data_IF_565588251527
#
_entry.id   IF_565588251527
#
_cell.length_a   1.000
_cell.length_b   1.000
_cell.length_c   1.000
_cell.angle_alpha   90.00
_cell.angle_beta   90.00
_cell.angle_gamma   90.00
#
_symmetry.space_group_name_H-M   'P 1'
#
loop_
_entity.id
_entity.type
_entity.pdbx_description
1 polymer ?
#
# COMPACT_ATOMS: atom_id res chain seq x y z
N UNK A 1 34.87 50.10 -48.09
CA UNK A 1 35.65 48.83 -47.60
C UNK A 1 35.06 49.23 -46.20
N UNK A 2 34.66 49.71 -45.49
CA UNK A 2 33.73 49.35 -44.28
C UNK A 2 32.57 48.24 -44.53
N UNK A 3 31.97 48.07 -45.33
CA UNK A 3 30.54 46.76 -45.29
C UNK A 3 31.11 45.74 -45.81
N UNK A 4 32.36 45.62 -46.64
CA UNK A 4 32.67 44.50 -46.98
C UNK A 4 33.25 43.97 -45.40
N UNK A 5 34.25 44.16 -44.43
CA UNK A 5 34.67 43.91 -43.15
C UNK A 5 33.65 43.25 -42.33
N UNK A 6 32.26 43.66 -42.68
CA UNK A 6 30.98 43.58 -41.55
C UNK A 6 30.63 42.53 -42.16
N UNK A 7 30.34 42.35 -43.18
CA UNK A 7 29.62 40.90 -43.84
C UNK A 7 30.52 39.59 -43.62
N UNK A 8 32.17 39.41 -43.87
CA UNK A 8 33.05 38.85 -43.45
C UNK A 8 32.41 38.04 -42.15
N UNK A 9 32.50 39.19 -40.99
CA UNK A 9 32.54 38.40 -39.39
C UNK A 9 31.49 38.05 -39.32
N UNK A 10 29.83 38.70 -39.97
CA UNK A 10 28.66 38.03 -39.75
C UNK A 10 29.00 36.19 -40.14
N UNK A 11 29.60 36.44 -41.40
CA UNK A 11 29.74 34.74 -42.28
C UNK A 11 30.07 33.78 -41.51
N UNK A 12 31.47 34.36 -40.64
CA UNK A 12 32.26 33.60 -39.72
C UNK A 12 31.63 33.18 -38.67
N UNK A 13 30.45 34.19 -37.74
CA UNK A 13 29.97 33.83 -36.85
C UNK A 13 28.75 32.73 -37.02
N UNK A 14 28.05 32.99 -38.29
CA UNK A 14 26.81 32.21 -38.59
C UNK A 14 27.32 30.71 -38.81
N UNK A 15 28.76 30.59 -39.25
CA UNK A 15 29.38 28.88 -39.79
C UNK A 15 29.59 28.53 -38.38
N UNK A 16 29.97 29.61 -37.06
CA UNK A 16 30.07 28.56 -36.11
C UNK A 16 29.27 28.50 -35.44
N UNK A 17 28.02 28.71 -35.47
CA UNK A 17 26.87 28.48 -35.19
C UNK A 17 26.11 27.39 -35.75
N UNK A 18 26.29 27.13 -36.94
CA UNK A 18 26.09 25.84 -37.66
C UNK A 18 26.81 25.10 -37.25
N UNK A 19 27.81 25.00 -36.85
CA UNK A 19 29.48 23.75 -36.42
C UNK A 19 28.41 23.47 -35.55
N UNK A 20 28.21 24.34 -34.53
CA UNK A 20 27.60 23.71 -32.79
C UNK A 20 26.46 23.19 -32.93
N UNK A 21 25.39 23.78 -33.94
CA UNK A 21 24.27 23.18 -34.42
C UNK A 21 24.17 22.15 -34.70
N UNK A 22 24.93 21.80 -35.37
CA UNK A 22 25.44 20.20 -35.61
C UNK A 22 25.96 19.38 -34.96
N UNK A 23 26.92 20.04 -33.98
CA UNK A 23 27.19 19.02 -32.80
C UNK A 23 26.49 19.03 -31.46
N UNK A 24 25.67 19.68 -31.90
CA UNK A 24 23.87 19.40 -30.72
C UNK A 24 23.54 18.05 -31.17
N UNK A 25 23.06 18.31 -32.40
CA UNK A 25 22.41 17.34 -33.47
C UNK A 25 23.14 16.09 -32.90
N UNK A 26 24.33 15.85 -33.49
CA UNK A 26 25.26 14.79 -33.56
C UNK A 26 25.31 14.16 -31.63
N UNK A 27 25.30 15.14 -30.98
CA UNK A 27 24.96 14.50 -29.41
C UNK A 27 23.98 13.76 -29.26
N UNK A 28 22.55 14.60 -29.39
CA UNK A 28 21.74 14.17 -29.19
C UNK A 28 20.91 12.79 -29.97
N UNK A 29 21.29 12.53 -31.73
CA UNK A 29 21.26 11.73 -32.24
C UNK A 29 22.18 10.39 -32.15
N UNK A 30 23.25 10.58 -31.62
CA UNK A 30 24.78 9.74 -31.10
C UNK A 30 23.97 8.48 -30.01
N UNK A 31 23.17 8.71 -29.07
CA UNK A 31 22.95 7.62 -27.84
C UNK A 31 21.49 6.97 -28.55
N UNK A 32 20.92 7.93 -29.80
CA UNK A 32 20.04 6.83 -30.38
C UNK A 32 20.28 5.64 -31.39
N UNK A 33 21.57 6.42 -31.81
CA UNK A 33 22.39 5.62 -33.42
C UNK A 33 22.93 4.30 -32.38
N UNK A 34 23.52 4.46 -30.75
CA UNK A 34 24.13 3.35 -29.90
C UNK A 34 22.85 2.65 -29.42
N UNK A 35 21.97 3.17 -29.61
CA UNK A 35 20.54 2.25 -29.08
C UNK A 35 20.49 1.83 -29.67
N UNK A 36 20.13 1.60 -31.40
CA UNK A 36 19.79 0.96 -32.26
C UNK A 36 19.71 -0.47 -32.76
N UNK A 37 20.97 -0.96 -32.19
CA UNK A 37 21.67 -1.71 -32.37
C UNK A 37 21.97 -2.66 -31.07
N UNK A 38 21.13 -2.51 -30.04
CA UNK A 38 21.11 -3.73 -28.61
C UNK A 38 19.87 -3.33 -28.02
N UNK A 39 18.83 -3.75 -28.87
CA UNK A 39 17.17 -4.52 -28.52
C UNK A 39 16.56 -5.36 -29.39
N UNK A 40 17.72 -6.86 -29.70
CA UNK A 40 16.63 -7.52 -30.28
C UNK A 40 15.25 -7.57 -28.98
N UNK A 41 14.32 -8.01 -29.78
CA UNK A 41 13.07 -8.19 -29.25
C UNK A 41 13.40 -9.58 -28.14
N UNK A 42 13.31 -9.25 -26.76
CA UNK A 42 13.71 -10.28 -25.89
C UNK A 42 13.10 -11.74 -26.29
N UNK A 43 14.39 -13.04 -26.85
CA UNK A 43 13.62 -13.88 -27.20
C UNK A 43 13.04 -14.86 -26.81
N UNK A 44 12.48 -14.30 -25.24
CA UNK A 44 12.04 -15.00 -24.51
C UNK A 44 10.65 -14.69 -24.51
N UNK A 45 10.55 -13.33 -24.48
CA UNK A 45 9.07 -12.65 -25.08
C UNK A 45 8.54 -13.34 -25.95
N UNK A 46 9.37 -13.45 -27.47
CA UNK A 46 8.77 -13.82 -28.70
C UNK A 46 8.60 -14.89 -28.37
N UNK A 47 9.20 -15.84 -27.54
CA UNK A 47 9.35 -17.43 -27.42
C UNK A 47 8.01 -18.03 -26.52
N UNK A 48 7.69 -16.90 -25.65
CA UNK A 48 6.45 -16.87 -24.51
C UNK A 48 5.07 -16.60 -25.33
N UNK A 49 5.07 -15.70 -26.27
CA UNK A 49 4.12 -15.57 -27.22
C UNK A 49 4.16 -16.43 -28.25
N UNK A 50 5.01 -16.89 -28.47
CA UNK A 50 4.71 -18.40 -29.77
C UNK A 50 3.88 -19.69 -28.91
N UNK A 51 4.69 -19.60 -27.97
CA UNK A 51 3.75 -21.12 -26.96
C UNK A 51 2.09 -20.38 -26.84
N UNK A 52 1.97 -19.05 -25.94
CA UNK A 52 0.55 -19.07 -25.96
C UNK A 52 -0.16 -18.81 -26.97
N UNK A 53 0.23 -18.69 -28.41
CA UNK A 53 -0.57 -18.82 -29.24
C UNK A 53 -1.05 -20.49 -30.13
N UNK A 54 0.03 -20.74 -29.41
CA UNK A 54 0.25 -22.45 -29.72
C UNK A 54 -0.68 -23.23 -28.82
N UNK A 55 -0.49 -22.90 -28.10
CA UNK A 55 -1.52 -23.22 -26.13
C UNK A 55 -3.07 -22.82 -27.21
N UNK A 56 -3.03 -21.97 -27.07
CA UNK A 56 -4.38 -21.30 -27.57
C UNK A 56 -5.38 -22.17 -29.00
N UNK A 57 -4.12 -22.23 -29.87
CA UNK A 57 -4.72 -23.40 -31.35
C UNK A 57 -5.06 -24.41 -30.89
N UNK A 58 -4.13 -25.12 -29.51
CA UNK A 58 -4.28 -26.57 -29.07
C UNK A 58 -6.19 -26.70 -28.52
N UNK A 59 -5.71 -25.19 -27.69
CA UNK A 59 -7.37 -25.70 -26.20
C UNK A 59 -8.66 -25.04 -27.80
N UNK A 60 -8.28 -24.46 -28.46
CA UNK A 60 -9.40 -24.38 -29.45
C UNK A 60 -9.78 -25.58 -30.43
N UNK A 61 -8.80 -26.57 -31.44
CA UNK A 61 -8.85 -27.40 -31.11
C UNK A 61 -9.62 -28.21 -30.60
N UNK A 62 -9.05 -28.60 -29.35
CA UNK A 62 -9.79 -29.62 -28.25
C UNK A 62 -10.82 -29.31 -27.94
N UNK A 63 -11.46 -27.92 -28.12
CA UNK A 63 -12.84 -27.48 -27.72
C UNK A 63 -13.60 -27.79 -29.10
N UNK A 64 -13.72 -27.14 -30.19
CA UNK A 64 -14.07 -28.01 -31.36
C UNK A 64 -14.45 -29.11 -31.52
N UNK A 65 -13.18 -30.65 -30.97
CA UNK A 65 -13.30 -31.83 -30.91
C UNK A 65 -14.24 -32.30 -29.85
N UNK A 66 -14.44 -31.54 -29.09
CA UNK A 66 -15.17 -31.79 -27.64
C UNK A 66 -16.82 -31.50 -28.21
N UNK A 67 -16.82 -30.10 -28.72
CA UNK A 67 -17.91 -29.80 -29.38
C UNK A 67 -19.03 -30.87 -31.11
N UNK A 68 -17.41 -30.82 -31.38
CA UNK A 68 -17.61 -32.08 -32.38
C UNK A 68 -18.39 -33.49 -31.77
N UNK A 69 -18.04 -33.85 -30.77
CA UNK A 69 -18.42 -35.45 -30.26
C UNK A 69 -19.36 -35.20 -29.66
N UNK A 70 -19.91 -34.04 -28.92
CA UNK A 70 -21.19 -33.59 -28.40
C UNK A 70 -22.16 -33.47 -29.60
N UNK A 71 -22.25 -32.70 -31.27
CA UNK A 71 -22.97 -33.11 -31.54
C UNK A 71 -23.45 -34.24 -32.27
N UNK A 72 -22.17 -35.18 -32.86
CA UNK A 72 -22.24 -36.18 -33.18
C UNK A 72 -22.75 -37.45 -32.40
N UNK A 73 -23.24 -36.70 -30.67
CA UNK A 73 -24.38 -37.55 -29.95
C UNK A 73 -25.73 -36.95 -30.08
N UNK A 74 -26.51 -37.67 -31.17
CA UNK A 74 -28.11 -37.05 -31.14
C UNK A 74 -28.00 -38.04 -29.97
N UNK A 75 -28.37 -37.66 -28.93
CA UNK A 75 -28.40 -38.19 -27.43
C UNK A 75 -30.60 -38.25 -27.73
N UNK A 76 -31.20 -38.95 -28.96
CA UNK A 76 -32.89 -39.30 -29.25
C UNK A 76 -32.85 -40.44 -30.12
N UNK A 77 -31.41 -40.95 -30.87
CA UNK A 77 -32.12 -41.90 -31.90
C UNK A 77 -32.04 -43.40 -31.41
N UNK A 78 -33.27 -44.03 -31.31
CA UNK A 78 -33.56 -45.49 -30.76
C UNK A 78 -33.13 -46.90 -31.42
N UNK A 79 -31.84 -46.22 -32.16
CA UNK A 79 -31.58 -47.33 -33.12
C UNK A 79 -30.18 -48.10 -33.16
N UNK A 80 -29.70 -47.30 -32.06
CA UNK A 80 -28.19 -48.03 -31.49
C UNK A 80 -28.30 -49.62 -30.74
N UNK A 81 -27.73 -50.52 -30.95
CA UNK A 81 -27.99 -51.65 -30.31
C UNK A 81 -27.13 -51.32 -28.99
N UNK A 82 -27.35 -52.43 -27.61
CA UNK A 82 -27.00 -51.58 -26.55
C UNK A 82 -25.46 -52.16 -26.04
N UNK A 83 -25.09 -53.10 -27.23
CA UNK A 83 -23.62 -53.29 -27.14
C UNK A 83 -22.63 -51.96 -27.56
N UNK A 84 -23.61 -51.54 -28.49
CA UNK A 84 -22.22 -50.31 -29.47
C UNK A 84 -22.41 -49.02 -28.11
N UNK A 85 -23.57 -49.11 -27.26
CA UNK A 85 -23.62 -47.99 -26.10
C UNK A 85 -22.45 -48.33 -24.83
N UNK A 86 -22.73 -49.54 -24.78
CA UNK A 86 -21.32 -50.52 -24.16
C UNK A 86 -20.22 -49.86 -24.52
N UNK A 87 -19.75 -50.60 -25.41
CA UNK A 87 -18.53 -50.46 -25.86
C UNK A 87 -17.68 -48.50 -26.59
N UNK A 88 -19.21 -47.65 -26.15
CA UNK A 88 -18.41 -46.85 -26.25
C UNK A 88 -18.43 -46.05 -25.02
N UNK A 89 -19.24 -45.76 -24.12
CA UNK A 89 -19.39 -45.86 -22.58
C UNK A 89 -17.91 -46.37 -21.90
N UNK A 90 -17.76 -47.63 -21.99
CA UNK A 90 -16.14 -47.44 -22.09
C UNK A 90 -15.12 -47.33 -22.46
N UNK A 91 -15.06 -46.97 -23.76
CA UNK A 91 -14.24 -45.94 -24.52
C UNK A 91 -13.88 -44.54 -23.75
N UNK A 92 -15.07 -43.96 -23.29
CA UNK A 92 -15.24 -42.85 -22.56
C UNK A 92 -14.78 -42.60 -21.29
N UNK A 93 -14.67 -43.83 -21.07
CA UNK A 93 -14.67 -44.30 -19.46
C UNK A 93 -12.82 -44.01 -19.34
N UNK A 94 -12.59 -44.83 -20.23
CA UNK A 94 -11.15 -45.24 -20.40
C UNK A 94 -10.25 -44.15 -21.02
N UNK A 95 -10.66 -42.62 -21.49
CA UNK A 95 -10.33 -41.88 -22.66
C UNK A 95 -10.28 -40.32 -20.68
N UNK A 96 -11.50 -40.60 -19.98
CA UNK A 96 -11.38 -39.86 -19.22
C UNK A 96 -10.44 -40.22 -17.68
N UNK A 97 -10.30 -41.74 -17.58
CA UNK A 97 -9.44 -42.02 -16.85
C UNK A 97 -7.48 -41.46 -17.36
N UNK A 98 -7.74 -41.63 -18.62
CA UNK A 98 -6.42 -41.32 -19.27
C UNK A 98 -6.04 -39.62 -19.13
N UNK A 99 -6.97 -38.51 -19.46
CA UNK A 99 -7.32 -37.26 -19.11
C UNK A 99 -7.10 -37.30 -17.42
N UNK A 100 -7.75 -38.06 -16.39
CA UNK A 100 -7.45 -37.63 -14.91
C UNK A 100 -5.94 -38.32 -14.59
N UNK A 101 -5.24 -39.65 -15.15
CA UNK A 101 -3.79 -39.41 -15.48
C UNK A 101 -2.88 -38.70 -15.77
N UNK A 102 -3.22 -38.11 -16.94
CA UNK A 102 -2.03 -36.53 -17.36
C UNK A 102 -2.65 -35.73 -16.22
N UNK A 103 -4.10 -35.28 -15.77
CA UNK A 103 -3.78 -34.09 -14.78
C UNK A 103 -3.03 -34.58 -13.55
N UNK A 104 -3.30 -35.43 -12.79
CA UNK A 104 -2.16 -35.66 -11.92
C UNK A 104 -0.72 -35.72 -12.28
N UNK A 105 -0.37 -36.50 -13.52
CA UNK A 105 0.95 -36.26 -13.66
C UNK A 105 1.50 -34.20 -14.00
N UNK A 106 0.76 -33.70 -14.28
CA UNK A 106 0.53 -32.71 -14.46
C UNK A 106 0.65 -31.77 -13.23
N UNK A 107 -0.14 -32.21 -11.90
CA UNK A 107 0.29 -31.69 -10.68
C UNK A 107 1.72 -31.94 -9.96
N UNK A 108 2.61 -32.87 -10.43
CA UNK A 108 3.34 -33.26 -9.94
C UNK A 108 4.85 -32.43 -10.11
N UNK A 109 4.40 -32.16 -11.64
CA UNK A 109 5.20 -31.37 -12.62
C UNK A 109 5.50 -29.57 -12.10
N UNK A 110 4.07 -29.15 -11.94
CA UNK A 110 3.52 -27.93 -11.36
C UNK A 110 4.05 -28.03 -9.65
N UNK A 111 4.34 -29.10 -8.90
CA UNK A 111 5.03 -28.85 -7.48
C UNK A 111 6.35 -28.17 -7.37
N UNK A 112 7.02 -28.11 -8.20
CA UNK A 112 8.03 -27.26 -8.78
C UNK A 112 7.93 -25.63 -9.27
N UNK A 113 7.06 -25.13 -9.51
CA UNK A 113 6.81 -24.39 -10.44
C UNK A 113 5.19 -23.79 -9.76
N UNK A 114 4.35 -24.54 -9.09
CA UNK A 114 3.18 -23.66 -8.24
C UNK A 114 3.39 -22.78 -7.64
N UNK A 115 3.23 -21.29 -8.50
CA UNK A 115 2.11 -20.50 -7.86
C UNK A 115 1.03 -21.12 -7.39
N UNK A 116 0.44 -20.78 -5.96
CA UNK A 116 -0.38 -20.76 -5.56
C UNK A 116 -2.07 -20.32 -6.14
N UNK A 117 -2.65 -21.17 -6.22
CA UNK A 117 -4.19 -21.42 -6.74
C UNK A 117 -5.01 -21.30 -5.54
N UNK A 118 -4.62 -20.11 -4.91
CA UNK A 118 -4.94 -19.39 -3.56
C UNK A 118 -4.81 -18.16 -3.43
N UNK A 119 -3.97 -17.65 -4.12
CA UNK A 119 -3.16 -16.26 -3.96
C UNK A 119 -4.51 -15.76 -4.20
N UNK A 120 -4.69 -14.75 -3.19
CA UNK A 120 -5.90 -13.58 -3.05
C UNK A 120 -5.38 -12.26 -4.41
N UNK A 121 -6.03 -11.38 -3.94
CA UNK A 121 -5.34 -10.15 -5.35
C UNK A 121 -3.84 -10.41 -5.75
N UNK A 122 -3.75 -9.97 -6.91
CA UNK A 122 -2.31 -9.75 -7.43
C UNK A 122 -2.08 -8.38 -6.75
N UNK A 123 -0.87 -8.05 -7.02
CA UNK A 123 0.05 -6.49 -6.32
C UNK A 123 -1.05 -5.05 -7.46
N UNK A 124 -0.17 -5.69 -8.72
CA UNK A 124 -0.97 -4.56 -9.79
C UNK A 124 -2.69 -4.84 -9.89
N UNK A 125 -3.40 -5.90 -9.58
CA UNK A 125 -4.88 -5.79 -9.68
C UNK A 125 -4.98 -4.45 -8.21
N UNK A 126 -4.73 -4.90 -7.01
CA UNK A 126 -4.75 -3.75 -5.88
C UNK A 126 -4.37 -2.30 -6.36
N UNK A 127 -3.13 -2.50 -6.96
CA UNK A 127 -2.80 -0.66 -7.58
C UNK A 127 -3.12 -0.21 -7.73
N UNK A 128 -4.17 -0.69 -9.23
CA UNK A 128 -4.49 -0.07 -10.41
C UNK A 128 -6.04 0.14 -9.24
N UNK A 129 -6.85 -0.98 -8.80
CA UNK A 129 -8.22 -0.60 -8.29
C UNK A 129 -7.80 1.14 -7.13
N UNK A 130 -6.58 0.87 -6.38
CA UNK A 130 -6.89 2.11 -5.28
C UNK A 130 -6.51 3.39 -6.33
N UNK A 131 -5.70 3.47 -7.49
CA UNK A 131 -5.33 4.22 -8.30
C UNK A 131 -6.03 4.81 -8.95
N UNK A 132 -7.56 3.86 -9.50
CA UNK A 132 -8.54 4.65 -10.03
C UNK A 132 -9.55 5.50 -9.20
N UNK A 133 -9.35 5.31 -7.65
CA UNK A 133 -9.90 6.18 -6.83
C UNK A 133 -9.19 6.80 -6.32
N UNK A 134 -8.40 7.35 -6.68
CA UNK A 134 -7.12 8.66 -6.42
C UNK A 134 -7.50 9.22 -7.60
N UNK A 135 -7.18 8.74 -8.78
CA UNK A 135 -7.53 9.31 -10.11
C UNK A 135 -8.85 10.04 -9.74
N UNK A 136 -10.03 9.23 -10.03
CA UNK A 136 -11.31 9.94 -9.77
C UNK A 136 -11.50 11.25 -8.64
N UNK A 137 -10.93 11.55 -7.31
CA UNK A 137 -10.66 12.72 -6.73
C UNK A 137 -9.80 13.53 -6.99
N UNK A 138 -8.96 13.12 -7.88
CA UNK A 138 -7.92 14.26 -8.45
C UNK A 138 -8.22 14.77 -10.25
N UNK A 139 -9.02 13.82 -10.86
CA UNK A 139 -9.70 14.53 -11.98
C UNK A 139 -10.60 15.43 -11.24
N UNK A 140 -11.74 15.56 -10.05
CA UNK A 140 -12.41 16.16 -9.49
C UNK A 140 -12.07 17.56 -8.91
N UNK A 141 -11.27 17.12 -8.25
CA UNK A 141 -9.75 18.63 -7.70
C UNK A 141 -9.66 19.49 -8.87
N UNK A 142 -9.23 18.71 -9.70
CA UNK A 142 -8.87 19.68 -11.24
C UNK A 142 -10.16 20.91 -11.44
N UNK A 143 -11.18 19.64 -12.05
CA UNK A 143 -12.28 19.95 -12.86
C UNK A 143 -13.13 21.13 -11.42
N UNK A 144 -13.19 20.78 -10.23
CA UNK A 144 -14.12 21.74 -8.90
C UNK A 144 -12.79 23.30 -9.24
N UNK A 145 -11.26 23.17 -9.00
CA UNK A 145 -10.49 24.15 -8.98
C UNK A 145 -10.93 25.65 -10.34
N UNK A 146 -10.62 24.91 -11.48
CA UNK A 146 -10.84 25.07 -12.68
C UNK A 146 -12.77 26.08 -12.90
N UNK A 147 -13.48 25.46 -12.58
CA UNK A 147 -14.71 25.88 -12.66
C UNK A 147 -15.08 26.88 -11.45
N UNK A 148 -14.53 26.87 -10.26
CA UNK A 148 -14.99 27.51 -9.09
C UNK A 148 -13.51 28.93 -9.91
N UNK A 149 -12.74 28.89 -10.48
CA UNK A 149 -11.98 30.07 -11.11
C UNK A 149 -13.20 31.00 -12.14
N UNK A 150 -13.56 29.83 -13.11
CA UNK A 150 -14.56 30.02 -13.69
C UNK A 150 -15.69 31.09 -13.44
N UNK A 151 -16.41 30.54 -12.52
CA UNK A 151 -17.77 30.68 -11.47
C UNK A 151 -17.08 32.39 -10.86
N UNK A 152 -15.82 32.74 -10.19
CA UNK A 152 -15.85 34.09 -10.05
C UNK A 152 -15.59 34.74 -10.98
N UNK A 153 -14.93 34.73 -11.76
CA UNK A 153 -15.17 35.54 -12.68
C UNK A 153 -16.09 36.47 -13.84
N UNK A 154 -16.82 35.24 -13.75
CA UNK A 154 -18.34 35.68 -14.37
C UNK A 154 -19.85 36.19 -13.75
N UNK A 155 -19.14 36.05 -12.37
CA UNK A 155 -20.10 36.64 -11.02
C UNK A 155 -20.63 37.77 -11.30
N UNK A 156 -19.60 38.54 -11.54
CA UNK A 156 -19.99 40.25 -11.43
C UNK A 156 -20.67 40.28 -12.91
N UNK A 157 -20.26 39.59 -14.15
CA UNK A 157 -20.82 39.93 -15.13
C UNK A 157 -21.95 38.92 -15.51
N UNK A 158 -22.29 37.64 -15.02
CA UNK A 158 -23.37 37.05 -15.50
C UNK A 158 -23.77 36.53 -14.12
N UNK A 159 -24.80 36.94 -13.46
CA UNK A 159 -25.48 35.91 -12.24
C UNK A 159 -25.86 34.78 -12.85
N UNK A 160 -26.59 34.35 -13.69
CA UNK A 160 -27.40 33.73 -14.05
C UNK A 160 -26.49 32.61 -14.70
N UNK A 161 -25.07 32.99 -15.23
CA UNK A 161 -23.90 32.21 -15.81
C UNK A 161 -23.61 31.60 -14.31
N UNK A 162 -23.20 32.32 -13.71
CA UNK A 162 -22.40 31.89 -12.29
C UNK A 162 -23.37 30.97 -11.70
N UNK A 163 -24.74 30.96 -11.54
CA UNK A 163 -25.44 30.42 -10.89
C UNK A 163 -25.73 28.72 -11.84
N UNK A 164 -25.64 28.81 -13.07
CA UNK A 164 -25.41 27.37 -13.84
C UNK A 164 -24.09 26.67 -13.39
N UNK A 165 -22.89 27.24 -13.21
CA UNK A 165 -21.53 27.11 -12.97
C UNK A 165 -21.54 26.36 -11.73
N UNK A 166 -22.24 27.09 -10.54
CA UNK A 166 -22.53 26.30 -9.09
C UNK A 166 -23.58 25.13 -9.55
N UNK A 167 -24.51 25.12 -9.86
CA UNK A 167 -24.81 23.39 -10.52
C UNK A 167 -24.54 22.65 -11.06
N UNK A 168 -23.03 22.76 -12.43
CA UNK A 168 -22.95 21.78 -12.48
C UNK A 168 -21.43 21.83 -11.54
N UNK A 169 -21.27 22.48 -10.49
CA UNK A 169 -20.00 21.64 -9.57
C UNK A 169 -20.91 20.95 -8.64
N UNK A 170 -22.62 21.14 -8.49
CA UNK A 170 -23.06 20.51 -7.01
C UNK A 170 -23.63 18.85 -7.85
N UNK A 171 -24.05 18.89 -9.01
CA UNK A 171 -24.22 17.82 -9.92
C UNK A 171 -22.64 16.75 -9.83
N UNK A 172 -21.82 17.50 -10.14
CA UNK A 172 -20.35 16.92 -10.68
C UNK A 172 -19.87 16.47 -9.19
N UNK A 173 -20.03 16.67 -7.77
CA UNK A 173 -19.75 16.32 -6.65
C UNK A 173 -20.51 15.14 -6.22
N UNK A 174 -21.65 14.82 -7.08
CA UNK A 174 -22.61 13.51 -6.68
C UNK A 174 -22.14 12.80 -7.72
N UNK A 175 -22.39 13.42 -8.96
CA UNK A 175 -21.15 12.22 -10.07
C UNK A 175 -19.82 11.48 -9.29
N UNK A 176 -18.95 12.13 -8.61
CA UNK A 176 -18.17 11.95 -8.08
C UNK A 176 -17.85 10.84 -6.75
N UNK A 177 -19.23 11.22 -6.16
CA UNK A 177 -19.67 10.48 -5.49
C UNK A 177 -20.25 9.05 -5.66
N UNK A 178 -20.76 8.69 -6.72
CA UNK A 178 -21.36 7.69 -7.46
C UNK A 178 -20.26 6.95 -7.44
N UNK A 179 -19.02 7.18 -8.71
CA UNK A 179 -18.12 6.71 -9.04
C UNK A 179 -17.22 5.79 -7.48
N UNK A 180 -17.50 7.05 -6.99
CA UNK A 180 -16.28 6.20 -5.95
C UNK A 180 -17.04 5.14 -4.60
N UNK A 181 -18.43 5.38 -4.51
CA UNK A 181 -19.19 4.23 -4.12
C UNK A 181 -18.93 2.57 -5.07
N UNK A 182 -19.18 3.24 -6.00
CA UNK A 182 -19.23 1.92 -7.47
C UNK A 182 -17.60 1.32 -7.17
N UNK A 183 -16.49 1.62 -6.74
CA UNK A 183 -14.97 1.48 -6.57
C UNK A 183 -15.31 0.94 -5.20
N UNK A 184 -16.10 1.36 -4.43
CA UNK A 184 -15.63 0.77 -2.88
C UNK A 184 -16.62 -0.80 -3.11
N UNK A 185 -17.89 -0.54 -3.77
CA UNK A 185 -18.57 -2.08 -3.58
C UNK A 185 -18.03 -3.11 -4.65
N UNK A 186 -17.03 -2.63 -5.26
CA UNK A 186 -15.75 -3.34 -6.49
C UNK A 186 -14.97 -3.95 -5.25
N UNK A 187 -14.78 -3.53 -4.29
CA UNK A 187 -13.95 -4.73 -3.75
C UNK A 187 -14.96 -5.17 -2.39
N UNK A 188 -16.23 -5.67 -2.72
CA UNK A 188 -16.77 -6.34 -2.17
C UNK A 188 -17.35 -7.50 -2.60
N UNK A 189 -17.49 -6.87 -3.83
CA UNK A 189 -17.69 -8.30 -5.15
C UNK A 189 -16.86 -8.55 -5.74
N UNK A 190 -15.74 -8.24 -6.06
CA UNK A 190 -14.40 -8.75 -6.84
C UNK A 190 -13.87 -9.99 -6.09
N UNK A 191 -14.17 -10.72 -5.02
CA UNK A 191 -13.82 -12.06 -4.94
C UNK A 191 -13.12 -11.86 -3.39
N UNK A 192 -12.22 -11.17 -3.30
CA UNK A 192 -11.23 -10.82 -2.44
C UNK A 192 -11.69 -9.97 -1.05
N UNK A 193 -13.09 -9.72 -1.24
CA UNK A 193 -13.56 -9.23 0.66
C UNK A 193 -13.19 -10.19 1.65
N UNK A 194 -13.34 -11.37 1.29
CA UNK A 194 -12.81 -12.17 2.73
C UNK A 194 -11.53 -12.91 2.94
N UNK A 195 -10.66 -12.52 1.83
CA UNK A 195 -9.34 -12.58 1.34
C UNK A 195 -8.51 -11.50 2.44
N UNK A 196 -9.15 -10.09 1.84
CA UNK A 196 -8.87 -8.77 2.55
C UNK A 196 -8.64 -8.98 4.23
N UNK A 197 -10.00 -9.31 4.65
CA UNK A 197 -10.13 -9.50 6.54
C UNK A 197 -9.22 -10.52 6.85
N UNK A 198 -9.21 -12.01 5.88
CA UNK A 198 -8.07 -12.75 6.61
C UNK A 198 -6.67 -12.01 6.94
N UNK A 199 -6.12 -11.88 5.52
CA UNK A 199 -4.58 -11.43 5.68
C UNK A 199 -4.62 -10.29 6.37
N UNK A 200 -5.68 -9.37 6.52
CA UNK A 200 -5.56 -8.21 7.39
C UNK A 200 -5.24 -8.37 9.57
N UNK A 201 -6.42 -9.58 9.36
CA UNK A 201 -5.94 -10.47 10.71
C UNK A 201 -4.86 -10.89 10.82
N UNK A 202 -4.39 -11.85 9.77
CA UNK A 202 -3.29 -13.07 10.32
C UNK A 202 -2.18 -12.36 10.08
N UNK A 203 -1.87 -10.58 9.43
CA UNK A 203 -0.57 -9.79 9.09
C UNK A 203 -0.89 -8.86 10.89
N UNK A 204 -2.01 -8.48 10.81
CA UNK A 204 -2.09 -7.88 12.83
C UNK A 204 -0.99 -9.01 13.73
N UNK A 205 -1.92 -9.94 13.95
CA UNK A 205 -1.39 -11.28 14.57
C UNK A 205 -0.15 -11.72 14.63
N UNK A 206 0.57 -11.43 13.57
CA UNK A 206 2.27 -11.67 13.10
C UNK A 206 2.92 -10.77 13.95
N UNK A 207 2.39 -9.63 13.46
CA UNK A 207 3.20 -8.14 13.89
C UNK A 207 3.61 -8.40 15.97
N UNK A 208 1.93 -8.62 16.68
CA UNK A 208 1.50 -8.91 17.94
C UNK A 208 2.31 -9.92 18.81
N UNK A 209 2.71 -10.59 17.82
CA UNK A 209 3.17 -12.21 18.17
C UNK A 209 4.71 -11.66 18.59
N UNK A 210 5.46 -11.22 16.83
CA UNK A 210 6.92 -10.20 17.22
C UNK A 210 6.80 -9.28 18.16
N UNK A 211 6.30 -8.71 18.34
CA UNK A 211 5.94 -7.78 19.26
C UNK A 211 6.51 -8.30 20.86
N UNK A 212 5.72 -8.98 20.78
CA UNK A 212 5.23 -9.77 22.59
C UNK A 212 6.69 -10.83 22.65
N UNK A 213 7.24 -11.05 21.54
CA UNK A 213 8.35 -12.18 21.50
C UNK A 213 9.08 -11.50 22.05
N UNK A 214 9.56 -10.05 21.18
CA UNK A 214 10.60 -9.04 21.39
C UNK A 214 10.80 -9.06 22.68
N UNK A 215 9.76 -8.15 23.34
CA UNK A 215 9.40 -7.36 24.38
C UNK A 215 9.07 -8.53 25.64
N UNK A 216 8.79 -9.58 25.83
CA UNK A 216 9.28 -10.38 26.51
C UNK A 216 10.56 -11.57 26.29
N UNK A 217 11.74 -11.01 26.65
CA UNK A 217 12.69 -12.03 27.45
C UNK A 217 12.58 -13.01 28.17
N UNK A 218 12.95 -14.13 28.03
CA UNK A 218 13.09 -15.08 29.35
C UNK A 218 14.35 -15.02 30.31
N UNK A 219 15.10 -14.25 30.18
CA UNK A 219 15.94 -13.81 30.89
C UNK A 219 16.10 -12.41 30.52
N UNK A 220 15.86 -11.60 31.82
CA UNK A 220 15.72 -9.85 31.54
C UNK A 220 17.42 -9.43 31.85
N UNK A 221 17.85 -9.73 32.81
CA UNK A 221 19.19 -9.52 33.05
C UNK A 221 20.58 -9.70 31.49
N UNK A 222 19.58 -10.69 31.15
CA UNK A 222 20.72 -11.16 30.12
C UNK A 222 20.31 -10.31 28.33
N UNK A 223 19.31 -9.69 28.36
CA UNK A 223 18.57 -9.26 27.57
C UNK A 223 18.99 -8.12 26.81
N UNK A 224 19.12 -7.72 25.77
CA UNK A 224 19.58 -6.91 24.84
C UNK A 224 18.68 -5.47 24.84
N UNK A 225 18.92 -4.40 25.44
CA UNK A 225 17.76 -3.21 25.67
C UNK A 225 17.65 -2.33 24.95
N UNK A 226 16.84 -1.56 24.51
CA UNK A 226 16.73 -0.19 24.31
C UNK A 226 16.06 0.50 25.43
N UNK A 227 16.42 1.85 25.80
CA UNK A 227 15.76 2.74 26.66
C UNK A 227 15.46 3.58 25.86
N UNK A 228 13.85 4.27 26.34
CA UNK A 228 13.58 5.13 25.67
C UNK A 228 12.89 6.36 26.95
N UNK A 229 13.51 7.61 26.57
CA UNK A 229 12.61 8.42 27.83
C UNK A 229 11.12 9.13 27.18
N UNK A 230 9.78 9.16 27.58
CA UNK A 230 8.85 9.09 27.00
C UNK A 230 8.47 11.23 27.17
N UNK A 231 9.68 11.64 28.21
CA UNK A 231 9.73 13.12 28.99
C UNK A 231 10.02 13.94 27.44
N UNK A 232 9.53 13.77 25.82
CA UNK A 232 9.82 14.62 25.51
C UNK A 232 9.33 15.53 25.50
N UNK A 233 9.60 17.04 24.89
CA UNK A 233 9.17 18.31 25.73
C UNK A 233 8.00 18.76 24.44
N UNK A 234 7.05 18.48 24.21
CA UNK A 234 5.76 18.35 23.84
C UNK A 234 4.32 17.99 23.76
N UNK A 235 3.57 17.71 23.10
CA UNK A 235 1.96 17.63 23.63
C UNK A 235 1.87 15.85 23.54
N UNK A 236 1.13 15.02 23.91
CA UNK A 236 0.80 13.21 24.18
C UNK A 236 0.84 13.03 22.55
N UNK A 237 0.54 13.33 21.44
CA UNK A 237 0.45 13.00 20.11
C UNK A 237 2.08 12.66 19.80
N UNK A 238 3.09 13.88 20.16
CA UNK A 238 4.30 13.93 19.71
C UNK A 238 4.98 12.86 20.31
N UNK A 239 4.62 13.13 21.82
CA UNK A 239 5.17 11.94 22.64
C UNK A 239 5.34 10.64 22.11
N UNK A 240 4.05 9.87 22.00
CA UNK A 240 3.38 9.16 21.78
C UNK A 240 3.71 8.61 20.35
N UNK A 241 4.19 9.47 19.31
CA UNK A 241 5.26 9.14 18.00
C UNK A 241 6.16 8.94 18.64
N UNK A 242 7.12 9.77 20.03
CA UNK A 242 8.46 9.17 20.30
C UNK A 242 8.68 7.79 20.68
N UNK A 243 8.16 7.11 21.39
CA UNK A 243 7.49 5.81 21.58
C UNK A 243 7.15 5.25 20.19
N UNK A 244 6.25 5.16 19.46
CA UNK A 244 6.41 4.15 18.26
C UNK A 244 7.71 4.30 17.64
N UNK A 245 8.46 5.44 17.57
CA UNK A 245 10.07 5.45 16.77
C UNK A 245 10.64 4.43 17.54
N UNK A 246 11.08 4.98 19.17
CA UNK A 246 11.69 4.16 19.69
C UNK A 246 11.34 2.65 19.57
N UNK A 247 10.26 2.02 19.48
CA UNK A 247 9.49 0.66 19.79
C UNK A 247 9.93 0.02 17.82
N UNK A 248 10.00 0.79 16.89
CA UNK A 248 10.58 0.51 15.76
C UNK A 248 12.17 0.40 15.50
N UNK A 249 12.76 1.15 15.81
CA UNK A 249 13.88 1.42 16.22
C UNK A 249 14.69 -0.07 17.00
N UNK A 250 14.10 -0.38 18.05
CA UNK A 250 14.10 -1.32 19.25
C UNK A 250 13.72 -2.33 18.33
N UNK A 251 13.06 -3.06 17.59
CA UNK A 251 12.40 -4.31 16.72
C UNK A 251 13.70 -4.22 15.36
N UNK A 252 14.09 -3.32 15.39
CA UNK A 252 14.95 -3.32 13.70
C UNK A 252 16.44 -3.66 14.70
N UNK A 253 16.43 -3.46 15.56
CA UNK A 253 18.25 -3.80 16.36
C UNK A 253 17.86 -5.10 17.50
N UNK A 254 16.31 -5.39 17.49
CA UNK A 254 16.15 -6.62 18.73
C UNK A 254 16.56 -6.46 20.29
N UNK A 255 15.92 -5.30 20.49
CA UNK A 255 15.87 -5.16 21.61
C UNK A 255 15.04 -4.80 22.08
N UNK A 256 14.92 -5.54 23.25
CA UNK A 256 13.65 -5.12 24.25
C UNK A 256 13.53 -3.24 24.85
N UNK A 257 12.32 -2.68 24.05
CA UNK A 257 12.39 -1.65 24.86
C UNK A 257 11.89 -1.35 25.96
N UNK A 258 12.82 -0.57 26.85
CA UNK A 258 12.25 -0.16 28.09
C UNK A 258 12.06 1.30 28.23
N UNK A 259 10.70 1.61 28.54
CA UNK A 259 10.62 3.05 28.35
C UNK A 259 10.57 3.39 30.01
N UNK A 260 11.03 4.39 30.05
CA UNK A 260 11.67 5.37 30.96
C UNK A 260 10.18 6.29 31.10
N UNK A 261 8.89 6.11 32.09
CA UNK A 261 7.79 6.73 32.15
C UNK A 261 7.68 7.74 33.13
N UNK A 262 8.25 8.28 34.15
CA UNK A 262 8.34 8.56 35.52
C UNK A 262 8.31 9.99 35.64
N UNK A 263 7.73 10.99 35.85
CA UNK A 263 7.60 12.33 35.45
C UNK A 263 6.68 12.38 34.80
N UNK A 264 5.84 12.65 33.91
CA UNK A 264 5.35 12.07 32.49
C UNK A 264 4.29 13.38 32.70
N UNK A 265 4.10 14.20 32.00
CA UNK A 265 3.34 15.27 32.03
C UNK A 265 2.07 15.09 32.34
N UNK A 266 1.38 13.97 32.03
CA UNK A 266 -0.33 13.73 31.71
C UNK A 266 -0.61 12.87 32.81
N UNK A 267 0.26 12.23 33.02
CA UNK A 267 0.01 11.21 34.38
C UNK A 267 1.60 11.14 35.40
N UNK A 268 2.13 11.77 36.52
CA UNK A 268 2.96 11.88 37.20
C UNK A 268 3.89 10.75 37.53
N UNK A 269 2.75 9.48 37.81
CA UNK A 269 3.72 7.95 38.51
C UNK A 269 4.29 7.28 37.08
N UNK A 270 3.39 7.61 35.64
CA UNK A 270 4.00 6.95 34.53
C UNK A 270 3.02 6.69 33.54
N UNK A 271 3.32 5.27 32.65
CA UNK A 271 2.78 5.02 31.46
C UNK A 271 1.40 3.87 31.90
N UNK A 272 2.03 3.51 33.18
CA UNK A 272 1.03 1.93 33.63
C UNK A 272 0.34 2.37 34.23
N UNK A 273 -0.26 3.58 34.56
CA UNK A 273 -1.32 4.08 34.97
C UNK A 273 -2.83 4.11 34.12
N UNK A 274 -2.19 4.10 32.54
CA UNK A 274 -3.47 4.05 31.71
C UNK A 274 -3.59 3.09 30.91
N UNK A 275 -2.21 2.93 30.82
CA UNK A 275 -1.81 1.84 29.62
C UNK A 275 -0.49 0.19 30.18
N UNK A 276 -1.07 -0.65 29.68
CA UNK A 276 -0.25 -1.74 30.27
C UNK A 276 1.40 -1.87 30.16
N UNK A 277 2.38 -2.19 30.91
CA UNK A 277 3.81 -2.40 30.37
C UNK A 277 4.09 -2.73 29.19
N UNK A 278 4.98 -2.44 28.91
CA UNK A 278 5.42 -2.83 27.32
C UNK A 278 6.34 -3.82 27.39
N UNK A 279 6.51 -4.76 28.51
CA UNK A 279 7.05 -5.71 28.82
C UNK A 279 6.55 -6.27 29.90
N UNK A 280 6.21 -7.91 30.41
CA UNK A 280 5.60 -8.60 31.29
C UNK A 280 6.45 -9.13 32.17
N UNK A 281 7.69 -9.53 31.28
CA UNK A 281 9.04 -10.09 31.70
C UNK A 281 10.40 -9.26 32.26
N UNK A 282 10.23 -8.14 31.67
CA UNK A 282 11.52 -7.25 31.17
C UNK A 282 11.51 -5.54 31.41
N UNK A 283 11.48 -4.89 32.54
CA UNK A 283 11.02 -3.43 32.68
C UNK A 283 12.26 -3.10 33.21
N UNK A 284 13.46 -3.49 33.76
CA UNK A 284 14.54 -3.13 34.83
C UNK A 284 15.31 -2.89 33.11
N UNK A 285 15.89 -1.05 33.19
CA UNK A 285 16.85 -0.65 32.02
C UNK A 285 18.35 -1.22 32.59
N UNK A 286 18.76 -2.02 33.53
CA UNK A 286 20.02 -2.28 34.12
C UNK A 286 20.41 -3.20 33.29
N UNK A 287 22.09 -3.41 32.86
CA UNK A 287 22.92 -4.31 32.07
C UNK A 287 24.24 -3.94 32.38
N UNK A 288 24.89 -4.79 32.19
CA UNK A 288 26.21 -4.79 32.26
C UNK A 288 27.26 -4.00 31.51
N UNK A 289 26.68 -3.65 29.98
CA UNK A 289 27.19 -2.90 28.99
C UNK A 289 25.78 -1.23 28.34
N UNK A 290 26.53 -0.51 29.09
CA UNK A 290 25.38 0.94 28.67
C UNK A 290 25.92 1.83 27.75
N UNK A 291 25.75 2.56 26.71
CA UNK A 291 25.90 3.49 25.96
C UNK A 291 24.61 4.22 25.48
N UNK A 292 24.81 5.38 25.03
CA UNK A 292 24.39 6.20 23.82
C UNK A 292 23.99 5.55 22.48
N UNK A 293 23.64 5.62 21.97
CA UNK A 293 23.25 5.63 20.72
C UNK A 293 24.22 6.52 20.27
N UNK A 294 24.77 5.51 18.52
CA UNK A 294 24.62 3.93 18.23
C UNK A 294 25.46 2.62 18.93
N UNK A 295 25.52 3.29 20.05
CA UNK A 295 26.67 1.92 20.95
C UNK A 295 27.69 1.10 19.94
N UNK A 296 27.88 0.51 20.96
CA UNK A 296 28.53 -0.92 19.82
C UNK A 296 28.06 -1.82 19.56
N UNK A 297 27.90 -2.83 18.80
CA UNK A 297 27.40 -4.13 18.46
C UNK A 297 27.11 -5.05 19.66
N UNK A 298 27.67 -5.02 20.87
CA UNK A 298 28.16 -5.86 22.16
C UNK A 298 27.70 -5.08 22.99
N UNK A 299 27.16 -3.67 23.25
CA UNK A 299 26.45 -2.92 24.32
C UNK A 299 24.93 -3.09 24.57
N UNK A 300 25.00 -3.91 25.96
CA UNK A 300 23.59 -4.58 25.98
C UNK A 300 22.39 -3.29 26.45
N UNK A 301 22.85 -2.31 26.26
CA UNK A 301 21.50 -1.23 27.15
C UNK A 301 21.81 -0.19 26.17
N UNK A 302 21.00 0.27 25.23
CA UNK A 302 21.45 1.44 24.42
C UNK A 302 20.39 2.74 24.53
N UNK A 303 20.89 3.86 25.05
CA UNK A 303 19.89 4.61 25.28
C UNK A 303 19.44 5.72 23.85
N UNK A 304 18.10 5.35 23.40
CA UNK A 304 17.71 5.79 21.94
C UNK A 304 17.66 7.58 22.49
N UNK A 305 18.16 8.63 21.62
CA UNK A 305 17.63 9.69 22.23
C UNK A 305 16.35 10.43 21.09
N UNK A 306 15.54 11.88 21.29
CA UNK A 306 14.70 11.97 20.34
C UNK A 306 15.19 11.83 18.92
N UNK A 307 14.35 12.03 18.18
CA UNK A 307 14.55 11.90 16.74
C UNK A 307 15.49 13.09 16.00
N UNK A 308 15.18 14.35 16.64
CA UNK A 308 15.67 15.49 16.22
C UNK A 308 17.03 15.54 16.43
N UNK A 309 17.74 14.99 17.47
CA UNK A 309 19.57 14.56 17.73
C UNK A 309 19.73 12.96 17.61
N UNK A 310 18.86 12.12 16.91
CA UNK A 310 19.51 10.82 16.36
C UNK A 310 20.48 10.75 15.19
N UNK A 311 21.69 10.55 15.37
CA UNK A 311 22.92 10.80 14.75
C UNK A 311 23.60 9.17 14.83
N UNK A 312 24.05 8.19 14.01
CA UNK A 312 23.54 8.38 12.98
C UNK A 312 21.99 7.73 12.89
N UNK A 313 21.36 8.37 11.69
CA UNK A 313 19.98 7.49 11.68
C UNK A 313 20.08 6.05 11.30
N UNK A 314 19.71 5.63 11.85
CA UNK A 314 19.33 3.98 11.43
C UNK A 314 18.53 3.77 10.34
N UNK A 315 18.50 2.66 9.57
CA UNK A 315 17.39 2.51 8.12
C UNK A 315 15.95 2.05 9.45
N UNK A 316 15.61 1.45 10.17
CA UNK A 316 14.63 1.63 11.19
C UNK A 316 13.61 2.77 11.11
N UNK A 317 13.63 3.85 10.49
CA UNK A 317 12.46 4.84 10.88
C UNK A 317 11.38 5.10 9.43
N UNK A 318 10.60 5.21 9.27
CA UNK A 318 9.82 5.77 8.88
C UNK A 318 10.57 6.47 7.18
N UNK A 319 9.59 6.42 6.31
CA UNK A 319 8.61 5.63 5.55
C UNK A 319 8.86 4.19 5.61
N UNK A 320 10.08 3.52 6.02
CA UNK A 320 10.57 2.20 5.65
C UNK A 320 9.31 1.32 6.45
N UNK A 321 9.08 0.11 5.72
CA UNK A 321 8.21 -0.86 6.76
C UNK A 321 9.38 -2.13 6.67
N UNK A 322 8.96 -3.46 7.45
CA UNK A 322 9.87 -4.35 7.40
C UNK A 322 9.21 -5.38 6.03
N UNK A 323 10.76 -5.10 4.94
CA UNK A 323 10.98 -5.87 3.76
C UNK A 323 10.01 -7.18 3.81
N UNK A 324 10.39 -8.22 4.77
CA UNK A 324 9.45 -9.29 4.65
C UNK A 324 7.91 -9.36 4.59
N UNK A 325 7.30 -8.29 5.15
CA UNK A 325 6.01 -7.58 4.79
C UNK A 325 5.49 -7.26 3.86
N UNK A 326 6.37 -6.05 3.09
CA UNK A 326 5.88 -5.10 2.47
C UNK A 326 5.11 -6.17 1.10
N UNK A 327 5.62 -7.17 0.37
CA UNK A 327 4.85 -7.55 -0.61
C UNK A 327 2.86 -7.73 -0.48
N UNK A 328 2.99 -8.19 0.91
CA UNK A 328 1.95 -8.51 1.42
C UNK A 328 1.21 -7.42 1.97
N UNK A 329 1.74 -6.50 2.71
CA UNK A 329 0.83 -5.13 3.16
C UNK A 329 0.54 -4.20 1.51
N UNK A 330 1.38 -4.42 -0.05
CA UNK A 330 1.21 -3.70 -0.94
C UNK A 330 -0.19 -4.36 -1.03
N UNK A 331 -0.19 -5.90 -1.30
CA UNK A 331 -1.86 -5.99 -1.54
C UNK A 331 -3.20 -5.40 -1.07
N UNK A 332 -2.04 -5.97 0.24
CA UNK A 332 -3.67 -5.56 1.41
C UNK A 332 -3.71 -3.75 1.69
N UNK A 333 -2.95 -2.62 2.55
CA UNK A 333 -3.10 -1.87 2.62
C UNK A 333 -3.10 -0.48 1.97
N UNK A 334 -3.26 0.53 1.55
CA UNK A 334 -3.49 1.87 0.53
C UNK A 334 -2.10 2.45 0.83
N UNK A 335 -2.24 2.30 2.31
CA UNK A 335 -0.47 2.98 3.18
C UNK A 335 -0.22 2.15 3.60
N UNK A 336 1.16 1.45 3.04
CA UNK A 336 1.55 0.06 3.67
C UNK A 336 2.67 0.76 5.38
N UNK A 337 2.95 1.98 5.35
CA UNK A 337 3.67 2.46 6.52
C UNK A 337 2.55 2.98 7.37
N UNK A 338 1.53 3.81 6.98
CA UNK A 338 0.63 3.74 8.05
C UNK A 338 -0.05 2.72 9.07
N UNK A 339 -0.41 1.36 8.02
CA UNK A 339 -0.44 0.50 8.94
C UNK A 339 0.66 -0.28 9.47
N UNK A 340 1.93 -0.45 9.31
CA UNK A 340 3.07 -0.75 10.25
C UNK A 340 3.17 -0.05 11.53
N UNK A 341 2.92 1.63 11.45
CA UNK A 341 2.45 2.45 12.94
C UNK A 341 1.66 1.76 13.60
N UNK A 342 0.42 2.05 12.65
CA UNK A 342 -0.67 1.41 13.28
C UNK A 342 -0.48 0.07 14.17
N UNK A 343 0.24 -0.89 13.64
CA UNK A 343 0.69 -1.94 14.33
C UNK A 343 1.51 -1.71 15.72
N UNK A 344 2.72 -0.90 15.88
CA UNK A 344 3.04 -0.51 16.82
C UNK A 344 2.15 0.46 17.94
N UNK A 345 0.95 1.23 17.42
CA UNK A 345 0.42 2.04 18.22
C UNK A 345 -0.68 0.75 19.01
N UNK A 346 -0.98 0.51 18.40
CA UNK A 346 -1.91 -1.12 18.44
C UNK A 346 -1.00 -1.66 20.01
N UNK A 347 -0.08 -2.01 19.70
CA UNK A 347 0.61 -2.97 21.32
C UNK A 347 0.98 -2.09 22.21
N UNK A 348 1.40 -0.46 21.91
CA UNK A 348 1.88 0.88 22.57
C UNK A 348 0.30 0.73 23.61
N UNK A 349 -0.90 1.20 23.40
CA UNK A 349 -2.12 1.61 23.69
C UNK A 349 -2.68 0.69 23.91
N UNK A 350 -2.52 -0.69 24.49
CA UNK A 350 -3.23 -1.72 24.90
C UNK A 350 -3.93 -0.93 26.82
N UNK A 351 -5.07 -0.37 26.55
CA UNK A 351 -5.38 0.18 28.29
C UNK A 351 -5.28 -0.73 29.02
N UNK A 352 -5.12 -0.13 30.64
CA UNK A 352 -5.30 -0.53 31.74
C UNK A 352 -6.95 -1.02 32.02
N UNK A 353 -7.46 -2.09 32.42
CA UNK A 353 -8.51 -2.42 32.75
C UNK A 353 -9.56 -0.94 33.42
N UNK A 354 -9.13 -0.44 33.96
CA UNK A 354 -9.95 0.89 34.73
C UNK A 354 -10.39 2.20 33.49
N UNK A 355 -8.82 2.20 32.85
CA UNK A 355 -8.97 2.70 31.44
C UNK A 355 -10.27 2.13 30.30
N UNK A 356 -9.73 1.07 30.23
CA UNK A 356 -11.04 0.40 29.25
C UNK A 356 -12.64 0.61 29.66
N UNK A 357 -12.74 0.53 31.76
CA UNK A 357 -14.17 0.52 31.69
C UNK A 357 -14.61 2.13 31.51
N UNK A 358 -13.55 3.45 31.70
CA UNK A 358 -13.63 4.40 31.60
C UNK A 358 -14.02 4.88 30.01
N UNK A 359 -13.41 4.06 28.92
CA UNK A 359 -14.14 4.34 27.92
C UNK A 359 -15.37 3.55 27.15
N UNK A 360 -15.45 2.64 27.57
CA UNK A 360 -17.24 2.17 27.27
C UNK A 360 -17.85 2.79 28.23
N UNK A 361 -18.03 3.24 29.61
CA UNK A 361 -19.19 4.30 30.60
C UNK A 361 -19.37 5.42 29.14
N UNK A 362 -18.12 5.74 28.41
CA UNK A 362 -18.21 7.26 27.81
C UNK A 362 -18.55 6.60 26.85
N UNK A 363 -18.63 5.61 26.01
CA UNK A 363 -19.19 4.62 24.50
C UNK A 363 -20.77 4.71 24.96
N UNK A 364 -21.07 4.39 26.25
CA UNK A 364 -22.53 4.53 26.47
C UNK A 364 -23.32 5.32 26.61
N UNK A 365 -22.55 6.32 27.93
CA UNK A 365 -23.03 7.62 27.87
C UNK A 365 -23.25 8.77 26.65
N UNK A 366 -22.43 8.58 25.55
CA UNK A 366 -22.31 9.41 24.53
C UNK A 366 -23.27 8.65 23.29
N UNK A 367 -23.61 7.77 23.78
CA UNK A 367 -24.87 6.92 22.75
C UNK A 367 -23.80 6.80 21.36
N UNK A 368 -22.63 6.29 21.20
CA UNK A 368 -21.32 6.48 20.41
C UNK A 368 -21.85 4.90 19.31
N UNK A 369 -23.05 5.09 18.61
CA UNK A 369 -22.69 4.70 17.57
C UNK A 369 -22.84 4.36 16.20
N UNK A 370 -22.40 4.14 15.12
CA UNK A 370 -22.75 3.88 13.54
C UNK A 370 -23.45 4.01 13.13
N UNK A 371 -23.79 5.11 12.08
CA UNK A 371 -22.54 5.66 11.35
C UNK A 371 -22.41 7.08 11.74
N UNK A 372 -20.72 7.03 12.37
CA UNK A 372 -20.42 8.25 13.25
C UNK A 372 -19.08 8.48 12.43
N UNK A 373 -18.92 9.82 12.03
CA UNK A 373 -17.94 10.38 11.34
C UNK A 373 -17.26 11.11 12.35
N UNK A 374 -15.72 10.98 12.90
CA UNK A 374 -14.86 11.54 13.67
C UNK A 374 -14.35 13.09 12.82
N UNK A 375 -14.66 13.92 13.94
CA UNK A 375 -14.22 15.41 13.02
C UNK A 375 -12.84 15.93 14.39
N UNK A 376 -12.15 16.65 14.05
CA UNK A 376 -10.84 17.03 14.74
C UNK A 376 -11.45 18.20 14.74
N UNK A 377 -11.74 19.49 15.78
CA UNK A 377 -11.74 20.81 15.26
C UNK A 377 -10.72 21.19 15.87
N UNK A 378 -9.44 22.07 14.59
CA UNK A 378 -8.14 22.67 14.70
C UNK A 378 -8.25 24.19 15.52
N UNK A 379 -8.02 24.25 16.58
CA UNK A 379 -7.76 25.39 16.94
C UNK A 379 -6.66 25.71 16.58
N UNK A 380 -6.16 26.58 15.28
CA UNK A 380 -5.46 27.60 14.84
C UNK A 380 -4.45 26.83 13.86
N UNK A 381 -4.41 26.61 12.33
CA UNK A 381 -3.55 28.60 11.78
C UNK A 381 -4.73 29.06 10.87
N UNK A 382 -5.71 28.45 10.15
CA UNK A 382 -6.57 29.36 9.71
C UNK A 382 -8.25 28.69 10.25
N UNK A 383 -9.36 30.15 10.69
CA UNK A 383 -10.34 30.09 11.07
C UNK A 383 -11.46 29.43 10.27
N UNK A 384 -11.72 28.26 9.96
CA UNK A 384 -12.56 27.60 9.54
C UNK A 384 -13.94 27.82 10.38
N UNK A 385 -15.23 28.50 9.74
CA UNK A 385 -16.19 29.09 10.40
C UNK A 385 -17.00 27.66 9.82
N UNK A 386 -18.21 27.02 11.04
CA UNK A 386 -19.14 26.09 11.15
C UNK A 386 -19.93 26.05 10.30
N UNK A 387 -20.34 27.76 9.65
CA UNK A 387 -21.52 27.80 9.26
C UNK A 387 -21.85 27.88 7.97
N UNK A 388 -20.72 27.58 7.00
CA UNK A 388 -20.80 27.63 5.39
C UNK A 388 -20.59 25.69 5.32
N UNK A 389 -22.18 25.00 5.88
CA UNK A 389 -22.30 23.63 5.72
C UNK A 389 -20.97 22.56 4.99
N UNK A 390 -20.22 22.08 6.51
CA UNK A 390 -19.21 21.32 6.08
C UNK A 390 -19.19 20.32 4.99
N UNK A 391 -18.33 21.33 4.35
CA UNK A 391 -17.52 20.66 3.06
C UNK A 391 -15.95 20.52 3.47
N UNK A 392 -15.56 18.95 3.15
CA UNK A 392 -14.73 18.48 3.64
C UNK A 392 -13.86 18.68 2.45
N UNK A 393 -12.61 19.74 3.02
CA UNK A 393 -11.52 20.12 2.23
C UNK A 393 -10.44 19.08 2.37
N UNK A 394 -10.22 17.89 1.34
CA UNK A 394 -9.27 17.20 1.14
C UNK A 394 -7.72 17.35 1.60
N UNK A 395 -7.49 19.04 1.26
CA UNK A 395 -6.35 19.14 1.02
C UNK A 395 -5.22 19.43 2.33
N UNK A 396 -6.19 19.14 3.57
CA UNK A 396 -5.07 18.91 4.64
C UNK A 396 -4.19 17.48 5.19
N UNK A 397 -4.25 16.63 4.04
CA UNK A 397 -3.77 15.35 4.47
C UNK A 397 -2.67 15.24 3.19
N UNK A 398 -1.87 15.85 3.12
CA UNK A 398 -0.13 15.12 2.26
C UNK A 398 0.76 15.99 3.58
#
# INVERSE_FOLDING_TARGET
>A
MKRFVRQLTWGRALLIFLGVWLLVIFLAVWPLYKAGHTQEPDAATAQRLARAFHDLELLKRQNAELRSLFTGINIGDPSLRQEQKDALYQDLQDKLRRAEDLLERSQDINKQSTVEVGEGPSERYERLRRRISDNVQELWYFVSVEMNKMRKQVLDISPDLATKLTRILEEGVEHKRSLLVDLQSLAEVDGFAAWREQEANELSDLVQRRLEYLQNPADCSQARKLTCNLNKGCGYGCQLHHVVYCLMVAYGTQRTLILKSKGWRYHKTGWEEVFFPLSNTCTDPNGDSHSHWPGKTDTQVVDLPIIDSLSPRPPYLPLAVPADLAPRLTRLHGDPIVWWVGQLLKYLLRPQEATSNMLRDAGEKLQFKKPIVGRRQVVSFEYWDSSNGVVHDSQLFR
#
